data_IF_100454432200
#
_entry.id   IF_100454432200
#
_cell.length_a   1.000
_cell.length_b   1.000
_cell.length_c   1.000
_cell.angle_alpha   90.00
_cell.angle_beta   90.00
_cell.angle_gamma   90.00
#
_symmetry.space_group_name_H-M   'P 1'
#
loop_
_entity.id
_entity.type
_entity.pdbx_description
1 polymer ?
#
# COMPACT_ATOMS: atom_id res chain seq x y z
N UNK A 1 8.25 -13.58 -19.89
CA UNK A 1 7.04 -14.51 -18.95
C UNK A 1 5.95 -14.48 -19.36
N UNK A 2 5.28 -15.80 -18.82
CA UNK A 2 4.73 -16.57 -19.36
C UNK A 2 3.49 -16.16 -18.88
N UNK A 3 2.11 -16.26 -19.61
CA UNK A 3 0.71 -15.73 -19.31
C UNK A 3 0.57 -16.60 -17.44
N UNK A 4 1.07 -18.13 -18.00
CA UNK A 4 0.90 -18.53 -16.80
C UNK A 4 1.19 -18.57 -15.54
N UNK A 5 2.63 -17.63 -15.50
CA UNK A 5 3.34 -17.35 -13.78
C UNK A 5 2.13 -16.21 -13.51
N UNK A 6 1.70 -14.94 -14.09
CA UNK A 6 1.08 -14.14 -13.94
C UNK A 6 -0.27 -14.43 -13.58
N UNK A 7 -1.01 -15.49 -14.29
CA UNK A 7 -1.95 -16.33 -13.93
C UNK A 7 -2.00 -16.86 -12.30
N UNK A 8 -0.85 -17.65 -11.77
CA UNK A 8 -0.42 -18.91 -10.64
C UNK A 8 -0.60 -17.50 -9.42
N UNK A 9 0.39 -16.19 -9.54
CA UNK A 9 0.50 -15.47 -8.87
C UNK A 9 -1.04 -15.03 -8.48
N UNK A 10 -2.42 -15.00 -9.25
CA UNK A 10 -3.29 -14.30 -8.98
C UNK A 10 -3.92 -15.17 -8.79
N UNK A 11 -3.97 -16.55 -8.48
CA UNK A 11 -4.66 -17.70 -7.98
C UNK A 11 -4.33 -17.80 -6.46
N UNK A 12 -2.98 -17.40 -6.06
CA UNK A 12 -2.42 -17.47 -4.63
C UNK A 12 -3.20 -16.00 -4.14
N UNK A 13 -3.19 -15.04 -4.59
CA UNK A 13 -4.13 -14.03 -4.25
C UNK A 13 -5.82 -14.43 -3.89
N UNK A 14 -5.86 -15.21 -4.99
CA UNK A 14 -7.45 -15.39 -4.87
C UNK A 14 -7.15 -16.63 -3.52
N UNK A 15 -6.56 -17.08 -3.65
CA UNK A 15 -6.67 -18.52 -2.44
C UNK A 15 -6.58 -17.90 -1.52
N UNK A 16 -5.65 -17.16 -0.62
CA UNK A 16 -5.76 -16.72 0.86
C UNK A 16 -6.81 -15.45 0.63
N UNK A 17 -7.76 -14.84 0.00
CA UNK A 17 -8.52 -14.35 0.10
C UNK A 17 -10.01 -15.06 0.15
N UNK A 18 -10.17 -16.17 -0.49
CA UNK A 18 -11.35 -17.14 -0.11
C UNK A 18 -10.60 -17.77 1.31
N UNK A 19 -9.99 -18.00 1.63
CA UNK A 19 -9.38 -18.70 3.12
C UNK A 19 -9.64 -17.70 3.98
N UNK A 20 -9.39 -16.69 3.68
CA UNK A 20 -10.58 -15.64 4.98
C UNK A 20 -11.60 -15.19 5.20
N UNK A 21 -11.97 -15.42 3.88
CA UNK A 21 -13.52 -15.70 4.03
C UNK A 21 -14.25 -16.94 4.14
N UNK A 22 -13.46 -18.03 3.95
CA UNK A 22 -14.08 -19.21 4.88
C UNK A 22 -13.37 -18.98 6.35
N UNK A 23 -12.60 -18.57 6.92
CA UNK A 23 -12.47 -18.42 8.46
C UNK A 23 -13.37 -17.62 9.07
N UNK A 24 -13.81 -16.78 8.17
CA UNK A 24 -14.91 -15.70 8.63
C UNK A 24 -16.07 -16.46 9.05
N UNK A 25 -16.58 -17.39 7.88
CA UNK A 25 -17.79 -17.89 7.75
C UNK A 25 -17.69 -19.35 9.12
N UNK A 26 -16.39 -19.59 9.36
CA UNK A 26 -16.35 -21.09 10.13
C UNK A 26 -16.25 -20.19 11.79
N UNK A 27 -16.29 -18.76 11.62
CA UNK A 27 -15.79 -18.23 12.87
C UNK A 27 -14.73 -17.69 14.04
N UNK A 28 -13.50 -18.37 12.90
CA UNK A 28 -12.48 -17.89 13.44
C UNK A 28 -12.10 -16.86 13.16
N UNK A 29 -12.87 -15.60 12.11
CA UNK A 29 -12.45 -14.45 12.30
C UNK A 29 -14.23 -13.80 12.96
N UNK A 30 -13.85 -12.42 13.25
CA UNK A 30 -15.05 -11.76 13.54
C UNK A 30 -14.79 -10.03 12.64
N UNK A 31 -15.69 -9.60 13.24
CA UNK A 31 -15.74 -7.95 12.99
C UNK A 31 -14.99 -7.46 14.06
N UNK A 32 -14.50 -7.47 15.41
CA UNK A 32 -13.80 -7.12 16.50
C UNK A 32 -12.00 -8.17 16.14
N UNK A 33 -11.65 -9.24 15.71
CA UNK A 33 -10.95 -9.79 15.05
C UNK A 33 -10.59 -8.69 14.03
N UNK A 34 -10.83 -8.87 12.72
CA UNK A 34 -10.61 -7.67 11.72
C UNK A 34 -10.39 -6.46 11.96
N UNK A 35 -10.60 -6.12 13.01
CA UNK A 35 -10.54 -4.02 13.45
C UNK A 35 -9.09 -4.49 13.89
N UNK A 36 -8.42 -5.70 15.08
CA UNK A 36 -7.61 -5.47 15.61
C UNK A 36 -6.25 -6.02 14.70
N UNK A 37 -6.50 -6.50 13.62
CA UNK A 37 -5.89 -7.28 12.17
C UNK A 37 -5.42 -5.96 11.87
N UNK A 38 -6.25 -4.77 11.30
CA UNK A 38 -6.58 -3.94 10.77
C UNK A 38 -5.77 -2.90 11.28
N UNK A 39 -5.44 -2.68 13.08
CA UNK A 39 -4.68 -1.92 13.66
C UNK A 39 -3.21 -2.48 13.96
N UNK A 40 -3.49 -4.03 13.69
CA UNK A 40 -1.72 -3.96 13.60
C UNK A 40 -1.31 -4.29 12.47
N UNK A 41 -1.59 -4.33 11.21
CA UNK A 41 -1.21 -4.45 10.30
C UNK A 41 -0.82 -2.75 10.03
N UNK A 42 -1.54 -1.48 9.94
CA UNK A 42 -1.21 0.02 10.09
C UNK A 42 -0.48 -0.06 11.30
N UNK A 43 -0.12 -0.41 12.28
CA UNK A 43 0.41 -0.15 13.09
C UNK A 43 1.84 -0.13 13.28
N UNK A 44 1.97 -1.88 13.22
CA UNK A 44 3.25 -2.37 12.95
C UNK A 44 3.90 -3.05 11.56
N UNK A 45 2.72 -4.38 10.79
CA UNK A 45 3.66 -4.91 9.72
C UNK A 45 3.68 -3.48 8.83
N UNK A 46 3.15 -2.79 8.47
CA UNK A 46 3.21 -1.88 7.00
C UNK A 46 4.20 -1.62 6.96
N UNK A 47 4.82 -0.71 8.40
CA UNK A 47 5.63 0.67 8.72
C UNK A 47 6.99 -0.62 8.35
N UNK A 48 6.96 -1.05 8.52
CA UNK A 48 7.89 -2.37 9.01
C UNK A 48 8.30 -3.04 7.57
N UNK A 49 7.07 -3.29 6.79
CA UNK A 49 6.93 -3.37 5.38
C UNK A 49 8.02 -2.06 4.35
N UNK A 50 7.53 -0.62 4.86
CA UNK A 50 7.60 0.13 3.74
C UNK A 50 9.46 0.55 4.16
N UNK A 51 9.81 0.48 5.60
CA UNK A 51 11.25 0.46 5.83
C UNK A 51 11.81 -0.89 5.89
N UNK A 52 11.84 -1.70 5.72
CA UNK A 52 12.53 -3.10 4.53
C UNK A 52 12.79 -3.13 3.48
N UNK A 53 12.08 -2.31 2.55
CA UNK A 53 11.81 -1.96 1.45
C UNK A 53 13.40 -1.45 0.86
N UNK A 54 13.88 -0.17 1.77
CA UNK A 54 14.98 0.33 1.83
C UNK A 54 16.24 0.09 2.73
N UNK A 55 16.15 -0.76 3.67
CA UNK A 55 17.08 -1.35 3.61
C UNK A 55 17.50 -3.12 3.52
N UNK A 56 17.02 -3.07 2.31
CA UNK A 56 17.67 -4.41 1.25
C UNK A 56 19.09 -4.14 1.06
N UNK A 57 20.20 -4.59 1.11
CA UNK A 57 21.41 -3.74 0.86
C UNK A 57 21.77 -4.12 -0.60
N UNK A 58 20.87 -4.67 -1.26
CA UNK A 58 21.02 -3.89 -2.74
C UNK A 58 21.23 -2.49 -3.01
N UNK A 59 22.19 -2.55 -3.76
CA UNK A 59 22.66 -1.09 -4.49
C UNK A 59 21.10 -0.31 -5.00
N UNK A 60 20.66 0.71 -3.42
CA UNK A 60 19.81 1.44 -3.87
C UNK A 60 20.41 2.58 -5.21
N UNK A 61 18.88 2.33 -5.90
CA UNK A 61 19.07 3.58 -7.41
C UNK A 61 20.12 5.41 -6.83
N UNK A 62 20.69 5.19 -7.89
CA UNK A 62 21.36 6.62 -7.32
C UNK A 62 20.08 8.11 -7.73
N UNK A 63 20.08 9.10 -6.84
CA UNK A 63 19.58 10.19 -6.81
C UNK A 63 18.54 10.39 -7.32
N UNK A 64 19.17 10.78 -8.55
CA UNK A 64 18.75 11.22 -9.86
C UNK A 64 17.07 9.91 -10.20
N UNK A 65 17.41 8.71 -10.29
CA UNK A 65 16.41 8.00 -10.56
C UNK A 65 15.57 8.13 -9.45
N UNK A 66 15.46 8.14 -8.37
CA UNK A 66 14.68 8.22 -7.20
C UNK A 66 13.72 9.48 -7.56
N UNK A 67 14.14 10.65 -8.16
CA UNK A 67 13.98 11.55 -8.40
C UNK A 67 13.19 11.51 -9.45
N UNK A 68 13.55 11.26 -10.66
CA UNK A 68 12.94 10.01 -11.52
C UNK A 68 11.56 9.61 -11.28
N UNK A 69 11.50 8.60 -10.50
CA UNK A 69 10.06 7.63 -10.22
C UNK A 69 8.91 8.65 -9.33
N UNK A 70 10.04 9.95 -8.76
CA UNK A 70 9.22 10.59 -7.66
C UNK A 70 8.15 11.78 -8.93
N UNK A 71 9.18 12.18 -9.93
CA UNK A 71 8.67 12.85 -10.78
C UNK A 71 7.42 11.93 -11.83
N UNK A 72 7.44 11.23 -11.78
CA UNK A 72 6.50 10.44 -12.65
C UNK A 72 5.28 10.01 -11.79
N UNK A 73 5.78 9.68 -10.16
CA UNK A 73 4.77 9.41 -8.95
C UNK A 73 3.64 11.09 -8.93
N UNK A 74 4.48 12.09 -9.07
CA UNK A 74 3.57 13.46 -8.94
C UNK A 74 2.52 13.80 -10.20
N UNK A 75 3.14 13.04 -11.30
CA UNK A 75 2.18 12.88 -12.66
C UNK A 75 1.34 12.18 -11.92
N UNK A 76 1.28 10.94 -12.24
CA UNK A 76 0.41 10.19 -12.04
C UNK A 76 -0.61 10.53 -10.78
N UNK A 77 -0.22 10.79 -9.74
CA UNK A 77 -1.42 11.45 -8.41
C UNK A 77 -1.97 12.55 -8.94
N UNK A 78 -1.41 13.34 -9.77
CA UNK A 78 -1.98 14.47 -10.09
C UNK A 78 -3.33 14.02 -11.45
N UNK A 79 -2.72 13.47 -11.99
CA UNK A 79 -4.15 12.85 -13.15
C UNK A 79 -5.51 12.14 -12.59
N UNK A 80 -4.65 11.16 -11.34
CA UNK A 80 -5.67 11.16 -10.11
C UNK A 80 -6.44 11.81 -9.79
N UNK A 81 -5.94 12.67 -9.56
CA UNK A 81 -6.57 14.21 -8.56
C UNK A 81 -7.78 14.61 -9.50
N UNK A 82 -6.74 14.70 -10.86
CA UNK A 82 -7.90 15.46 -11.98
C UNK A 82 -9.31 14.98 -11.98
N UNK A 83 -8.73 13.13 -12.25
CA UNK A 83 -9.82 12.31 -13.06
C UNK A 83 -11.13 12.40 -11.67
N UNK A 84 -10.16 12.66 -10.40
CA UNK A 84 -11.25 12.02 -9.28
C UNK A 84 -12.57 13.28 -8.90
N UNK A 85 -12.01 14.61 -9.37
CA UNK A 85 -12.74 15.48 -9.61
C UNK A 85 -14.03 15.69 -10.64
N UNK A 86 -13.93 14.97 -11.82
CA UNK A 86 -14.95 14.96 -12.88
C UNK A 86 -15.72 13.74 -13.13
N UNK A 87 -14.57 12.73 -12.85
CA UNK A 87 -15.89 11.45 -12.98
C UNK A 87 -16.56 10.77 -12.53
N UNK A 88 -17.00 11.62 -10.98
CA UNK A 88 -17.49 10.94 -9.88
C UNK A 88 -19.10 11.78 -10.40
N UNK A 89 -18.74 12.88 -10.87
CA UNK A 89 -20.29 14.14 -11.17
C UNK A 89 -20.10 12.76 -12.18
N UNK A 90 -19.68 12.67 -13.66
CA UNK A 90 -20.18 11.90 -14.75
C UNK A 90 -21.42 10.43 -13.73
N UNK A 91 -21.01 9.15 -13.34
CA UNK A 91 -21.31 8.65 -12.92
C UNK A 91 -22.60 8.74 -12.11
N UNK A 92 -23.24 9.78 -11.06
CA UNK A 92 -23.71 10.22 -10.27
C UNK A 92 -23.73 9.81 -9.01
N UNK A 93 -24.83 9.64 -8.48
CA UNK A 93 -24.55 8.61 -7.16
C UNK A 93 -25.18 9.66 -5.89
N UNK A 94 -25.09 9.15 -5.01
CA UNK A 94 -25.23 9.60 -3.34
C UNK A 94 -23.72 10.19 -3.12
N UNK A 95 -23.18 11.28 -1.86
CA UNK A 95 -22.09 11.95 -1.25
C UNK A 95 -21.33 10.63 -0.98
N UNK A 96 -21.74 9.99 -0.33
CA UNK A 96 -20.68 8.97 0.56
C UNK A 96 -20.36 7.80 -1.22
N UNK A 97 -21.20 7.29 -2.06
CA UNK A 97 -20.76 7.09 -2.99
C UNK A 97 -19.53 7.76 -3.55
N UNK A 98 -19.66 9.29 -4.22
CA UNK A 98 -18.64 9.72 -4.53
C UNK A 98 -17.67 10.40 -3.76
N UNK A 99 -17.22 10.56 -2.47
CA UNK A 99 -16.19 9.83 -1.90
C UNK A 99 -15.57 8.62 -2.24
N UNK A 100 -16.02 7.66 -1.60
CA UNK A 100 -15.30 6.43 -2.16
C UNK A 100 -14.92 6.28 -3.79
N UNK A 101 -15.68 6.56 -4.82
CA UNK A 101 -15.06 6.88 -6.16
C UNK A 101 -13.70 7.69 -6.53
N UNK A 102 -14.20 9.03 -5.45
CA UNK A 102 -13.03 9.99 -5.70
C UNK A 102 -11.19 9.05 -4.88
N UNK A 103 -11.32 8.54 -3.57
CA UNK A 103 -10.61 7.98 -3.07
C UNK A 103 -10.10 6.42 -3.97
N UNK A 104 -10.69 5.70 -4.72
CA UNK A 104 -10.84 4.88 -5.34
C UNK A 104 -10.08 4.88 -6.59
N UNK A 105 -10.46 6.29 -7.20
CA UNK A 105 -9.32 6.78 -8.35
C UNK A 105 -7.98 6.99 -8.18
N UNK A 106 -8.02 7.79 -7.30
CA UNK A 106 -6.44 8.26 -6.64
C UNK A 106 -5.70 6.85 -6.26
N UNK A 107 -5.79 6.38 -5.28
CA UNK A 107 -5.89 5.54 -4.35
C UNK A 107 -5.50 4.02 -4.77
N UNK A 108 -5.25 3.68 -6.39
CA UNK A 108 -5.36 2.15 -6.12
C UNK A 108 -4.55 1.01 -5.45
N UNK A 109 -4.99 0.05 -5.29
CA UNK A 109 -4.23 -1.22 -4.39
C UNK A 109 -3.12 -1.37 -4.87
N UNK A 110 -1.74 -0.49 -4.91
CA UNK A 110 -0.41 -0.39 -5.64
C UNK A 110 0.54 -1.58 -4.93
N UNK A 111 0.07 -1.43 -3.14
CA UNK A 111 1.17 -2.47 -2.32
C UNK A 111 0.75 -3.67 -2.51
N UNK A 112 -0.80 -4.34 -2.44
CA UNK A 112 -0.75 -5.57 -2.42
C UNK A 112 -0.95 -6.61 -3.64
N UNK A 113 -1.44 -5.85 -4.36
CA UNK A 113 -1.60 -6.00 -6.12
C UNK A 113 -0.08 -5.73 -6.58
N UNK A 114 -0.03 -4.20 -6.58
CA UNK A 114 1.11 -3.31 -7.19
C UNK A 114 2.48 -4.69 -7.24
N UNK A 115 3.11 -4.69 -6.40
CA UNK A 115 3.91 -5.34 -5.90
C UNK A 115 4.33 -7.12 -6.49
N UNK A 116 3.32 -7.94 -6.28
CA UNK A 116 3.35 -8.78 -7.04
C UNK A 116 3.44 -8.82 -8.30
N UNK A 117 2.50 -7.95 -9.21
CA UNK A 117 2.31 -7.99 -10.48
C UNK A 117 3.83 -7.39 -11.11
N UNK A 118 3.98 -6.28 -10.05
CA UNK A 118 5.69 -5.67 -10.98
C UNK A 118 7.13 -6.72 -10.63
N UNK A 119 6.99 -7.23 -9.93
CA UNK A 119 8.16 -8.03 -9.72
C UNK A 119 8.01 -9.49 -10.66
N UNK A 120 6.27 -9.90 -10.85
CA UNK A 120 6.16 -10.39 -11.79
C UNK A 120 6.55 -10.20 -13.36
N UNK A 121 5.95 -9.07 -13.88
CA UNK A 121 6.27 -8.49 -15.14
C UNK A 121 7.40 -7.89 -15.26
N UNK A 122 8.34 -7.57 -14.51
CA UNK A 122 9.70 -6.61 -14.29
C UNK A 122 10.70 -7.64 -14.03
N UNK A 123 10.59 -8.29 -13.23
CA UNK A 123 11.69 -8.83 -12.21
C UNK A 123 11.67 -8.21 -10.86
N UNK A 124 12.58 -8.85 -10.08
CA UNK A 124 13.21 -8.27 -9.16
C UNK A 124 13.16 -6.67 -8.42
N UNK A 125 14.26 -6.04 -9.69
CA UNK A 125 14.60 -4.50 -9.69
C UNK A 125 13.90 -3.78 -9.46
N UNK A 126 12.32 -4.28 -10.61
CA UNK A 126 10.94 -3.48 -10.06
C UNK A 126 10.46 -3.12 -9.47
N UNK A 127 10.86 -4.13 -7.92
CA UNK A 127 10.29 -4.10 -6.54
C UNK A 127 10.47 -2.29 -5.88
N UNK A 128 11.75 -2.04 -6.60
CA UNK A 128 12.29 -0.80 -5.81
C UNK A 128 12.22 -0.01 -6.44
N UNK A 129 11.48 0.37 -7.61
CA UNK A 129 10.81 1.32 -8.56
C UNK A 129 9.10 1.53 -7.71
N UNK A 130 8.42 0.49 -7.72
CA UNK A 130 7.08 0.06 -6.94
C UNK A 130 7.33 0.63 -5.80
N UNK A 131 8.17 0.64 -4.49
CA UNK A 131 8.29 1.05 -3.78
C UNK A 131 8.41 2.08 -3.37
N UNK A 132 9.38 2.97 -4.28
CA UNK A 132 9.72 4.08 -4.06
C UNK A 132 7.90 4.98 -4.89
N UNK A 133 7.64 4.77 -5.80
CA UNK A 133 6.03 5.04 -6.08
C UNK A 133 4.84 4.96 -5.25
N UNK A 134 5.22 3.90 -4.25
CA UNK A 134 4.02 3.85 -3.01
C UNK A 134 4.33 4.68 -2.21
N UNK A 135 5.33 5.15 -1.35
CA UNK A 135 6.25 6.44 -0.64
C UNK A 135 4.79 7.56 -0.51
N UNK A 136 4.98 8.01 -1.48
CA UNK A 136 3.57 9.08 -1.70
C UNK A 136 2.50 9.25 -1.87
N UNK A 137 1.98 7.79 -2.04
CA UNK A 137 0.54 7.04 -1.91
C UNK A 137 0.67 6.71 -0.52
N UNK A 138 1.49 6.26 0.42
CA UNK A 138 1.55 6.17 2.19
C UNK A 138 1.03 7.71 2.39
N UNK A 139 1.61 8.20 2.16
CA UNK A 139 1.72 10.16 2.58
C UNK A 139 0.09 10.81 2.01
N UNK A 140 -0.24 10.84 0.83
CA UNK A 140 -1.54 10.68 0.55
C UNK A 140 -2.62 10.34 0.88
N UNK A 141 -2.56 8.86 0.66
CA UNK A 141 -3.63 7.76 1.41
C UNK A 141 -3.86 8.45 2.97
N UNK A 142 -2.71 7.77 3.36
CA UNK A 142 -3.40 8.04 5.25
C UNK A 142 -3.24 9.81 5.94
N UNK A 143 -2.90 10.23 4.78
CA UNK A 143 -3.50 11.98 5.51
C UNK A 143 -5.08 12.16 4.57
N UNK A 144 -4.92 12.30 3.32
CA UNK A 144 -5.95 12.48 2.55
C UNK A 144 -7.22 11.76 2.77
N UNK A 145 -6.93 10.42 2.32
CA UNK A 145 -8.09 9.41 2.33
C UNK A 145 -8.70 9.60 3.32
N UNK A 146 -8.53 9.16 4.69
CA UNK A 146 -9.60 9.74 6.24
C UNK A 146 -10.41 11.24 5.75
N UNK A 147 -9.88 12.37 5.16
CA UNK A 147 -11.08 13.27 5.00
C UNK A 147 -11.71 13.11 3.71
N UNK A 148 -11.08 12.39 2.67
CA UNK A 148 -11.95 11.96 1.32
C UNK A 148 -12.64 11.60 1.70
N UNK A 149 -13.25 10.48 2.57
CA UNK A 149 -13.94 9.09 2.90
C UNK A 149 -15.26 9.84 3.54
N UNK A 150 -14.70 10.43 4.81
CA UNK A 150 -15.41 11.06 5.58
C UNK A 150 -16.38 12.07 5.46
N UNK A 151 -16.71 12.64 4.31
CA UNK A 151 -16.99 13.69 4.00
C UNK A 151 -17.21 15.10 4.37
N UNK A 152 -16.63 15.26 5.53
CA UNK A 152 -16.89 16.39 6.39
C UNK A 152 -15.95 16.29 7.33
N UNK A 153 -14.88 15.05 7.60
CA UNK A 153 -13.88 15.39 8.57
C UNK A 153 -12.80 16.60 8.49
N UNK A 154 -12.69 17.28 10.11
CA UNK A 154 -11.79 18.15 10.11
C UNK A 154 -10.62 17.49 9.76
N UNK A 155 -9.70 17.99 9.19
CA UNK A 155 -8.02 17.52 9.26
C UNK A 155 -7.76 17.25 10.83
N UNK A 156 -6.92 16.32 10.94
CA UNK A 156 -6.46 16.39 12.54
C UNK A 156 -4.83 16.12 12.04
N UNK A 157 -4.27 16.69 12.62
CA UNK A 157 -2.55 16.99 12.68
C UNK A 157 -2.01 15.74 13.11
N UNK A 158 -3.02 14.74 14.14
CA UNK A 158 -2.60 13.40 14.81
C UNK A 158 -2.78 12.20 13.47
N UNK A 159 -3.84 12.60 12.63
CA UNK A 159 -3.74 11.94 11.10
C UNK A 159 -2.10 11.64 10.49
N UNK A 160 -1.57 13.29 10.41
CA UNK A 160 0.05 13.38 9.93
C UNK A 160 1.07 12.41 10.42
N UNK A 161 0.84 12.09 11.89
CA UNK A 161 2.04 11.21 13.03
C UNK A 161 1.39 9.27 12.81
N UNK A 162 0.28 9.09 11.67
CA UNK A 162 0.46 7.79 11.29
C UNK A 162 1.57 6.49 11.64
N UNK A 163 1.76 6.17 12.14
CA UNK A 163 3.20 4.83 12.03
C UNK A 163 3.55 4.57 10.28
N UNK A 164 2.65 4.42 9.56
CA UNK A 164 2.88 4.37 8.12
C UNK A 164 3.20 5.31 7.46
N UNK A 165 2.59 6.69 7.41
CA UNK A 165 3.10 8.18 7.59
C UNK A 165 5.15 8.34 8.57
N UNK A 166 4.90 8.41 8.99
CA UNK A 166 6.31 8.26 9.67
C UNK A 166 7.45 7.31 9.29
N UNK A 167 7.11 6.09 8.53
CA UNK A 167 8.18 4.76 8.19
C UNK A 167 8.04 5.37 6.49
N UNK A 168 7.27 5.98 5.98
CA UNK A 168 7.15 6.91 4.35
C UNK A 168 8.29 7.55 4.87
N UNK A 169 8.47 8.50 5.46
CA UNK A 169 9.37 9.71 5.54
C UNK A 169 11.13 9.23 5.86
N UNK A 170 11.10 8.39 6.80
CA UNK A 170 12.18 7.62 7.27
C UNK A 170 12.59 7.12 6.09
N UNK A 171 11.93 6.07 5.28
CA UNK A 171 12.51 5.53 4.16
C UNK A 171 12.53 6.43 3.25
N UNK A 172 11.89 7.61 2.79
CA UNK A 172 12.29 8.19 1.97
C UNK A 172 13.92 9.09 2.38
N UNK A 173 13.64 9.33 3.04
CA UNK A 173 15.05 10.07 4.06
C UNK A 173 16.72 9.03 4.32
N UNK A 174 16.59 7.73 4.02
CA UNK A 174 17.02 6.66 4.01
C UNK A 174 17.19 6.20 2.61
N UNK A 175 16.35 6.38 1.81
CA UNK A 175 16.82 6.66 0.12
C UNK A 175 17.39 7.54 -0.41
N UNK A 176 17.32 8.69 -0.18
CA UNK A 176 18.01 9.99 -0.53
C UNK A 176 19.21 10.31 0.09
N UNK A 177 19.49 10.03 1.03
CA UNK A 177 20.83 9.78 2.13
C UNK A 177 21.35 8.83 1.64
N UNK A 178 21.35 7.72 1.40
CA UNK A 178 21.76 6.28 0.98
C UNK A 178 22.47 5.97 2.34
N UNK A 179 21.59 6.36 3.49
CA UNK A 179 22.11 5.68 4.96
C UNK A 179 21.97 4.35 4.81
N UNK A 180 22.87 3.30 5.75
CA UNK A 180 23.28 2.10 5.36
C UNK A 180 22.46 1.80 6.73
N UNK A 181 21.52 1.07 6.18
CA UNK A 181 20.72 0.19 7.47
C UNK A 181 21.41 -0.77 7.86
N UNK A 182 21.69 -1.63 9.34
CA UNK A 182 22.28 -3.02 9.73
C UNK A 182 21.58 -3.65 9.12
N UNK A 183 22.21 -4.80 8.56
CA UNK A 183 21.44 -5.92 7.86
C UNK A 183 20.81 -6.63 8.92
N UNK A 184 20.58 -6.82 9.85
CA UNK A 184 20.12 -7.79 11.01
C UNK A 184 18.85 -7.06 11.52
N UNK A 185 18.80 -5.11 11.55
CA UNK A 185 17.49 -5.03 11.01
C UNK A 185 16.85 -4.58 10.13
N UNK A 186 17.54 -4.86 8.92
CA UNK A 186 17.10 -5.14 7.88
C UNK A 186 15.90 -6.43 7.68
N UNK A 187 16.79 -7.50 7.88
CA UNK A 187 16.40 -8.64 7.92
C UNK A 187 15.29 -8.72 9.34
N UNK A 188 15.17 -8.33 10.13
CA UNK A 188 13.65 -8.20 11.13
C UNK A 188 13.03 -7.39 10.13
N UNK A 189 13.40 -6.10 9.43
CA UNK A 189 11.71 -5.23 9.16
C UNK A 189 11.17 -5.91 7.90
N UNK A 190 12.28 -6.77 7.18
CA UNK A 190 11.79 -7.74 5.91
C UNK A 190 10.64 -8.62 6.21
N UNK A 191 11.21 -9.53 7.21
CA UNK A 191 10.56 -10.77 7.96
C UNK A 191 9.07 -10.48 8.33
N UNK A 192 9.23 -9.62 9.21
CA UNK A 192 7.90 -8.81 9.68
C UNK A 192 6.67 -7.48 8.76
N UNK A 193 7.45 -6.96 7.83
CA UNK A 193 6.89 -6.84 6.71
C UNK A 193 6.45 -7.88 5.61
N UNK A 194 7.27 -8.96 5.22
CA UNK A 194 6.07 -9.97 4.43
C UNK A 194 5.31 -10.29 5.11
N UNK A 195 4.90 -10.48 6.31
CA UNK A 195 3.76 -10.78 6.45
C UNK A 195 2.46 -9.76 5.85
N UNK A 196 2.28 -8.48 5.39
CA UNK A 196 1.52 -7.41 5.20
C UNK A 196 0.39 -7.96 4.19
N UNK A 197 1.64 -8.76 2.85
CA UNK A 197 0.37 -9.64 1.62
C UNK A 197 -0.11 -10.48 2.39
N UNK A 198 -0.08 -11.48 3.01
CA UNK A 198 -1.12 -12.93 3.66
C UNK A 198 -2.16 -12.34 4.63
N UNK A 199 -1.75 -11.50 4.94
CA UNK A 199 -2.72 -10.90 6.52
C UNK A 199 -3.93 -10.40 5.59
N UNK A 200 -3.19 -9.16 4.79
CA UNK A 200 -3.97 -8.13 4.19
C UNK A 200 -5.02 -9.07 3.26
N UNK A 201 -4.79 -9.81 2.34
CA UNK A 201 -5.76 -10.55 1.82
C UNK A 201 -6.60 -11.57 2.84
N UNK A 202 -5.81 -11.98 3.22
CA UNK A 202 -7.04 -12.61 4.63
C UNK A 202 -8.20 -12.01 4.68
N UNK A 203 -7.67 -10.77 5.55
CA UNK A 203 -8.34 -9.45 6.31
C UNK A 203 -9.24 -9.33 5.07
N UNK A 204 -9.42 -8.96 3.57
CA UNK A 204 -10.07 -8.47 2.53
C UNK A 204 -11.39 -9.58 2.65
N UNK A 205 -10.49 -10.79 2.57
CA UNK A 205 -11.67 -12.38 2.63
C UNK A 205 -12.66 -11.78 3.43
N UNK A 206 -12.34 -12.19 4.47
CA UNK A 206 -12.77 -11.68 5.58
C UNK A 206 -13.87 -10.99 5.76
N UNK A 207 -13.60 -9.65 5.38
CA UNK A 207 -14.19 -8.73 5.02
C UNK A 207 -15.64 -8.74 3.93
N UNK A 208 -15.40 -9.80 3.09
CA UNK A 208 -16.56 -9.97 1.92
C UNK A 208 -17.69 -10.88 2.36
N UNK A 209 -16.84 -11.71 3.59
CA UNK A 209 -18.12 -12.66 4.36
C UNK A 209 -19.58 -12.07 4.77
#
# INVERSE_FOLDING_TARGET
>A
MSFFDVFSEMLVILFCMAAGFLAHKLGYLSKQTDQNLCRLLLGIIVPCLILGSVSSGDALPGTGEILSVLKVAIVYYGLGFCASAFVPHLLGGTVKQQCVWRYSLIFSNMAFIGYPVSVALFGQEALFYAVILVLPFNLLSYSLGPLMLAGQAKFRWQQLLSPCIVASVIALMVALFHINVPALLGECLNFTGSLTTPLSLLLVGSLLA
#
